data_IF_967559764519
#
_entry.id   IF_967559764519
#
_cell.length_a   1.000
_cell.length_b   1.000
_cell.length_c   1.000
_cell.angle_alpha   90.00
_cell.angle_beta   90.00
_cell.angle_gamma   90.00
#
_symmetry.space_group_name_H-M   'P 1'
#
loop_
_entity.id
_entity.type
_entity.pdbx_description
1 polymer ?
#
# COMPACT_ATOMS: atom_id res chain seq x y z
N UNK A 1 16.96 15.31 18.81
CA UNK A 1 16.06 16.42 19.15
C UNK A 1 15.50 16.75 18.04
N UNK A 2 14.32 16.32 18.16
CA UNK A 2 13.27 16.49 17.10
C UNK A 2 12.79 18.06 16.99
N UNK A 3 13.27 18.56 15.72
CA UNK A 3 12.72 20.09 15.63
C UNK A 3 11.36 19.96 15.31
N UNK A 4 10.92 21.43 14.84
CA UNK A 4 9.96 21.75 14.26
C UNK A 4 9.80 21.95 12.91
N UNK A 5 10.75 22.37 12.14
CA UNK A 5 11.11 21.79 10.89
C UNK A 5 10.79 20.11 10.41
N UNK A 6 11.95 19.42 11.28
CA UNK A 6 12.10 17.91 10.95
C UNK A 6 10.73 17.24 11.24
N UNK A 7 9.89 17.88 12.56
CA UNK A 7 8.88 17.76 11.87
C UNK A 7 7.52 18.01 10.96
N UNK A 8 7.93 18.91 10.70
CA UNK A 8 6.90 19.50 9.17
C UNK A 8 7.93 18.65 7.83
N UNK A 9 8.80 18.00 7.89
CA UNK A 9 9.53 17.69 6.70
C UNK A 9 8.98 16.16 6.74
N UNK A 10 9.17 15.29 7.94
CA UNK A 10 7.99 14.01 8.38
C UNK A 10 7.06 13.71 7.86
N UNK A 11 6.23 15.08 8.24
CA UNK A 11 4.66 15.10 8.12
C UNK A 11 4.22 15.45 6.61
N UNK A 12 5.32 15.99 5.95
CA UNK A 12 5.29 15.86 4.12
C UNK A 12 4.91 14.91 3.94
N UNK A 13 6.76 14.29 4.21
CA UNK A 13 6.56 13.02 3.61
C UNK A 13 5.64 11.89 3.58
N UNK A 14 4.54 11.94 5.25
CA UNK A 14 4.30 11.05 5.32
C UNK A 14 2.91 11.40 4.47
N UNK A 15 2.54 12.33 4.07
CA UNK A 15 1.48 12.72 3.35
C UNK A 15 1.89 12.11 1.87
N UNK A 16 2.33 12.29 1.57
CA UNK A 16 3.30 12.28 0.23
C UNK A 16 2.98 10.72 0.12
N UNK A 17 3.44 9.90 0.74
CA UNK A 17 3.56 8.48 1.08
C UNK A 17 1.94 7.96 0.83
N UNK A 18 1.08 8.51 2.01
CA UNK A 18 -0.18 8.25 1.32
C UNK A 18 -0.74 8.81 0.45
N UNK A 19 -0.48 9.75 -0.65
CA UNK A 19 -0.91 10.16 -1.64
C UNK A 19 -0.42 9.05 -2.60
N UNK A 20 0.80 8.87 -2.71
CA UNK A 20 1.19 7.34 -3.61
C UNK A 20 0.31 6.20 -3.27
N UNK A 21 0.03 5.71 -2.10
CA UNK A 21 -0.49 4.63 -1.40
C UNK A 21 -1.98 4.43 -2.24
N UNK A 22 -2.80 5.58 -2.03
CA UNK A 22 -4.17 5.50 -2.26
C UNK A 22 -4.09 5.91 -3.88
N UNK A 23 -3.56 6.57 -4.42
CA UNK A 23 -3.02 6.73 -6.05
C UNK A 23 -2.57 5.21 -6.59
N UNK A 24 -1.90 4.69 -6.22
CA UNK A 24 -1.50 3.27 -6.47
C UNK A 24 -2.55 2.07 -6.31
N UNK A 25 -3.09 1.72 -5.33
CA UNK A 25 -4.58 1.56 -5.11
C UNK A 25 -5.84 1.41 -6.11
N UNK A 26 -5.83 2.74 -6.15
CA UNK A 26 -6.73 3.21 -7.31
C UNK A 26 -6.83 2.49 -8.75
N UNK A 27 -5.67 2.97 -9.10
CA UNK A 27 -4.83 2.72 -10.32
C UNK A 27 -5.03 1.01 -10.52
N UNK A 28 -4.36 -0.34 -9.46
CA UNK A 28 -4.40 -1.54 -9.36
C UNK A 28 -5.84 -1.72 -9.30
N UNK A 29 -7.04 -1.30 -8.78
CA UNK A 29 -8.48 -1.90 -8.84
C UNK A 29 -9.47 -1.24 -9.41
N UNK A 30 -8.43 -0.25 -10.71
CA UNK A 30 -9.45 -0.44 -12.38
C UNK A 30 -8.76 -1.54 -12.88
N UNK A 31 -10.19 -2.26 -13.39
CA UNK A 31 -9.79 -3.46 -14.27
C UNK A 31 -9.67 -2.93 -15.66
N UNK A 32 -9.83 -1.56 -15.99
CA UNK A 32 -9.42 -0.93 -17.78
C UNK A 32 -7.77 -0.87 -17.27
N UNK A 33 -7.05 -0.80 -16.70
CA UNK A 33 -6.27 -0.45 -16.22
C UNK A 33 -5.18 -1.14 -15.72
N UNK A 34 -5.35 -1.93 -14.80
CA UNK A 34 -4.61 -3.62 -14.41
C UNK A 34 -5.88 -4.50 -14.55
N UNK A 35 -5.45 -5.51 -15.05
CA UNK A 35 -6.86 -6.58 -15.24
C UNK A 35 -6.14 -7.60 -13.88
N UNK A 36 -7.26 -8.44 -13.26
CA UNK A 36 -7.60 -8.72 -11.93
C UNK A 36 -6.33 -9.81 -11.32
N UNK A 37 -5.76 -10.46 -12.70
CA UNK A 37 -5.31 -11.47 -12.69
C UNK A 37 -3.59 -10.76 -12.53
N UNK A 38 -3.39 -9.62 -12.83
CA UNK A 38 -2.10 -8.93 -12.67
C UNK A 38 -2.24 -7.78 -11.70
N UNK A 39 -2.87 -8.12 -10.67
CA UNK A 39 -3.12 -6.63 -9.70
C UNK A 39 -1.95 -7.35 -8.77
N UNK A 40 -1.10 -6.51 -8.23
CA UNK A 40 0.02 -6.49 -7.47
C UNK A 40 -0.24 -5.21 -6.28
N UNK A 41 0.27 -5.92 -5.41
CA UNK A 41 -0.05 -5.25 -4.20
C UNK A 41 1.96 -4.87 -3.51
N UNK A 42 1.51 -3.43 -3.12
CA UNK A 42 3.14 -2.46 -3.06
C UNK A 42 3.75 -3.82 -2.51
N UNK A 43 4.92 -3.70 -2.00
CA UNK A 43 5.88 -4.48 -1.78
C UNK A 43 5.91 -4.07 0.02
N UNK A 44 6.17 -3.47 0.62
CA UNK A 44 5.69 -2.52 2.10
C UNK A 44 4.53 -3.86 2.79
N UNK A 45 3.14 -3.43 1.77
CA UNK A 45 2.19 -3.75 2.59
C UNK A 45 2.02 -5.82 2.96
N UNK A 46 2.61 -6.18 1.59
CA UNK A 46 2.99 -8.02 1.66
C UNK A 46 3.78 -7.21 2.87
N UNK A 47 4.70 -7.16 2.94
CA UNK A 47 5.72 -7.46 4.71
C UNK A 47 5.11 -6.95 5.55
N UNK A 48 3.90 -5.70 5.80
CA UNK A 48 3.38 -5.81 6.67
C UNK A 48 2.42 -6.69 7.08
N UNK A 49 1.80 -6.93 6.19
CA UNK A 49 1.21 -8.30 6.26
C UNK A 49 1.65 -9.65 6.85
N UNK A 50 2.71 -9.88 6.75
CA UNK A 50 3.85 -11.11 7.02
C UNK A 50 4.19 -10.69 8.47
N UNK A 51 4.42 -9.05 8.91
CA UNK A 51 4.42 -8.87 10.62
C UNK A 51 3.14 -9.28 11.25
N UNK A 52 2.16 -8.74 10.88
CA UNK A 52 0.31 -8.85 11.25
C UNK A 52 -0.35 -9.49 10.56
N UNK A 53 -0.73 -10.72 10.88
CA UNK A 53 -1.21 -11.68 9.89
C UNK A 53 -2.71 -11.07 9.89
N UNK A 54 -3.46 -10.35 11.27
CA UNK A 54 -4.39 -9.72 11.20
C UNK A 54 -4.78 -8.69 10.07
N UNK A 55 -3.84 -8.35 9.32
CA UNK A 55 -3.84 -7.53 8.07
C UNK A 55 -3.96 -8.04 6.58
N UNK A 56 -4.05 -9.24 6.78
CA UNK A 56 -4.16 -10.34 5.44
C UNK A 56 -5.50 -10.18 4.98
N UNK A 57 -6.52 -9.69 5.75
CA UNK A 57 -8.07 -9.64 5.23
C UNK A 57 -8.19 -7.90 4.52
N UNK A 58 -7.16 -7.48 4.60
CA UNK A 58 -7.29 -5.57 4.00
C UNK A 58 -5.91 -5.91 3.09
N UNK A 59 -6.66 -4.63 2.33
CA UNK A 59 -5.85 -4.71 0.52
C UNK A 59 -5.95 -5.07 -0.29
N UNK A 60 -5.31 -5.72 -1.23
CA UNK A 60 -5.85 -6.40 -2.76
C UNK A 60 -6.17 -7.93 -2.41
N UNK A 61 -7.32 -8.23 -2.82
CA UNK A 61 -7.61 -9.43 -2.42
C UNK A 61 -6.27 -10.43 -3.61
N UNK A 62 -5.48 -11.47 -2.83
CA UNK A 62 -4.44 -11.89 -3.31
C UNK A 62 -5.44 -13.04 -3.61
N UNK A 63 -5.63 -13.77 -5.06
CA UNK A 63 -6.22 -15.18 -5.53
C UNK A 63 -5.39 -16.19 -4.68
N UNK A 64 -6.23 -17.07 -4.06
CA UNK A 64 -6.12 -18.51 -3.38
C UNK A 64 -4.83 -18.92 -4.18
N UNK A 65 -4.06 -19.40 -4.06
CA UNK A 65 -3.19 -20.07 -4.84
C UNK A 65 -3.71 -20.81 -5.15
N UNK A 66 -4.30 -21.70 -6.22
CA UNK A 66 -4.82 -22.31 -6.79
C UNK A 66 -3.25 -23.90 -7.13
N UNK A 67 -3.04 -24.22 -6.24
CA UNK A 67 -2.06 -25.38 -6.50
C UNK A 67 -2.58 -26.38 -6.11
#
# INVERSE_FOLDING_TARGET
MITTRTLGELSTFAVFLGAIHVAYYKIQMNESLVPANERQELFYVRWLKNQFPSLKAYGIPQKPNSQ
#
